data_IF_696565905070
#
_entry.id   IF_696565905070
#
_cell.length_a   1.000
_cell.length_b   1.000
_cell.length_c   1.000
_cell.angle_alpha   90.00
_cell.angle_beta   90.00
_cell.angle_gamma   90.00
#
_symmetry.space_group_name_H-M   'P 1'
#
loop_
_entity.id
_entity.type
_entity.pdbx_description
1 polymer ?
#
# COMPACT_ATOMS: atom_id res chain seq x y z
N UNK A 1 -21.80 40.49 -66.50
CA UNK A 1 -20.65 40.41 -67.04
C UNK A 1 -19.69 39.36 -67.14
N UNK A 2 -19.48 38.18 -68.10
CA UNK A 2 -18.41 37.32 -68.09
C UNK A 2 -17.68 37.02 -66.90
N UNK A 3 -18.26 35.37 -66.33
CA UNK A 3 -17.40 34.29 -66.95
C UNK A 3 -16.68 33.68 -66.15
N UNK A 4 -16.40 32.38 -65.63
CA UNK A 4 -15.05 31.68 -65.81
C UNK A 4 -15.37 30.69 -64.60
N UNK A 5 -15.65 29.66 -64.76
CA UNK A 5 -15.08 28.01 -64.94
C UNK A 5 -14.52 27.68 -63.67
N UNK A 6 -14.92 26.36 -63.36
CA UNK A 6 -14.54 24.70 -63.48
C UNK A 6 -13.70 24.54 -61.81
N UNK A 7 -14.09 22.99 -61.21
CA UNK A 7 -14.57 21.58 -61.27
C UNK A 7 -13.41 21.10 -61.48
N UNK A 8 -13.37 19.51 -61.35
CA UNK A 8 -12.19 18.94 -61.41
C UNK A 8 -11.25 18.60 -59.91
N UNK A 9 -11.40 17.57 -59.68
CA UNK A 9 -11.39 16.52 -59.69
C UNK A 9 -10.28 15.43 -59.75
N UNK A 10 -9.41 14.96 -58.96
CA UNK A 10 -8.13 14.64 -58.84
C UNK A 10 -7.86 13.17 -58.70
N UNK A 11 -8.53 12.32 -59.34
CA UNK A 11 -8.17 10.80 -58.38
C UNK A 11 -6.40 10.38 -59.19
N UNK A 12 -6.07 9.41 -58.62
CA UNK A 12 -4.97 8.70 -58.73
C UNK A 12 -4.08 8.16 -59.41
N UNK A 13 -3.03 7.58 -58.40
CA UNK A 13 -1.99 6.67 -58.53
C UNK A 13 -0.99 6.77 -58.81
N UNK A 14 0.03 6.52 -57.64
CA UNK A 14 1.30 4.96 -57.96
C UNK A 14 1.41 4.34 -56.81
N UNK A 15 1.08 2.89 -57.67
CA UNK A 15 1.93 1.91 -58.12
C UNK A 15 3.37 1.68 -57.39
N UNK A 16 3.10 0.25 -56.70
CA UNK A 16 4.25 -0.58 -56.99
C UNK A 16 4.11 -1.90 -56.28
N UNK A 17 2.92 -2.61 -57.46
CA UNK A 17 3.15 -4.01 -57.37
C UNK A 17 4.62 -4.45 -57.13
N UNK A 18 4.69 -5.41 -56.23
CA UNK A 18 4.79 -7.10 -56.99
C UNK A 18 4.62 -8.09 -56.20
N UNK A 19 3.93 -9.25 -57.08
CA UNK A 19 3.21 -10.29 -56.88
C UNK A 19 4.40 -11.23 -56.25
N UNK A 20 3.95 -11.81 -54.86
CA UNK A 20 4.01 -13.45 -55.33
C UNK A 20 2.61 -14.02 -54.22
N UNK A 21 1.63 -13.65 -54.39
CA UNK A 21 0.44 -15.19 -54.19
C UNK A 21 1.11 -16.32 -54.07
N UNK A 22 1.21 -17.30 -53.34
CA UNK A 22 1.50 -18.52 -52.96
C UNK A 22 0.82 -19.18 -51.35
N UNK A 23 0.01 -19.70 -51.92
CA UNK A 23 -1.09 -20.57 -51.24
C UNK A 23 -0.96 -21.31 -49.84
N UNK A 24 -2.23 -21.17 -48.90
CA UNK A 24 -2.34 -22.59 -47.72
C UNK A 24 -1.58 -21.51 -46.48
N UNK A 25 -2.82 -21.74 -45.19
CA UNK A 25 -4.05 -21.54 -45.28
C UNK A 25 -4.98 -21.00 -44.42
N UNK A 26 -6.25 -20.51 -44.32
CA UNK A 26 -6.68 -19.93 -43.53
C UNK A 26 -7.42 -21.18 -42.45
N UNK A 27 -7.04 -21.14 -41.23
CA UNK A 27 -7.37 -21.79 -40.18
C UNK A 27 -8.56 -21.45 -39.68
N UNK A 28 -9.61 -22.25 -40.31
CA UNK A 28 -10.86 -22.14 -39.65
C UNK A 28 -11.43 -22.40 -37.91
N UNK A 29 -11.22 -21.96 -37.22
CA UNK A 29 -11.03 -22.04 -35.35
C UNK A 29 -12.28 -22.61 -35.33
N UNK A 30 -11.78 -23.72 -35.03
CA UNK A 30 -13.08 -25.05 -34.57
C UNK A 30 -13.65 -25.27 -33.38
N UNK A 31 -13.33 -23.98 -32.52
CA UNK A 31 -13.05 -24.15 -30.74
C UNK A 31 -14.01 -22.60 -30.51
N UNK A 32 -14.29 -23.23 -28.97
CA UNK A 32 -15.62 -22.59 -28.23
C UNK A 32 -14.92 -21.92 -27.37
N UNK A 33 -15.92 -21.15 -26.10
CA UNK A 33 -15.28 -21.37 -24.83
C UNK A 33 -16.48 -21.78 -23.65
N UNK A 34 -16.18 -22.02 -22.90
CA UNK A 34 -16.76 -22.57 -21.83
C UNK A 34 -16.30 -21.67 -20.17
N UNK A 35 -17.33 -20.98 -19.44
CA UNK A 35 -17.32 -20.87 -18.05
C UNK A 35 -18.12 -21.28 -17.06
N UNK A 36 -17.64 -21.67 -16.27
CA UNK A 36 -18.69 -22.00 -15.18
C UNK A 36 -18.75 -21.42 -13.71
N UNK A 37 -20.16 -20.88 -13.95
CA UNK A 37 -20.56 -19.86 -12.51
C UNK A 37 -20.90 -21.14 -10.88
N UNK A 38 -20.93 -20.63 -9.85
CA UNK A 38 -20.64 -21.02 -8.65
C UNK A 38 -21.97 -21.02 -7.81
N UNK A 39 -22.71 -21.59 -7.65
CA UNK A 39 -23.75 -21.76 -7.21
C UNK A 39 -23.54 -22.59 -5.62
N UNK A 40 -23.53 -21.48 -4.36
CA UNK A 40 -23.14 -22.38 -2.96
C UNK A 40 -24.66 -22.24 -2.68
N UNK A 41 -24.97 -23.98 -2.44
CA UNK A 41 -26.50 -24.45 -1.41
C UNK A 41 -26.20 -24.86 -0.30
N UNK A 42 -25.62 -24.13 0.58
CA UNK A 42 -25.86 -24.28 2.05
C UNK A 42 -26.98 -23.93 3.13
N UNK A 43 -27.36 -24.70 3.75
CA UNK A 43 -28.72 -24.67 4.38
C UNK A 43 -29.21 -23.56 5.16
N UNK A 44 -27.90 -22.87 4.92
CA UNK A 44 -28.44 -21.24 6.24
C UNK A 44 -28.37 -19.94 5.79
N UNK A 45 -29.91 -19.69 5.64
CA UNK A 45 -30.00 -18.46 4.93
C UNK A 45 -29.00 -17.94 5.64
N UNK A 46 -27.92 -17.30 4.67
CA UNK A 46 -27.84 -15.89 4.89
C UNK A 46 -26.32 -16.11 3.63
N UNK A 47 -26.63 -14.45 2.42
CA UNK A 47 -25.36 -14.05 2.14
C UNK A 47 -23.87 -14.56 2.43
N UNK A 48 -23.77 -16.05 2.41
CA UNK A 48 -22.48 -15.82 2.97
C UNK A 48 -21.08 -16.35 1.64
N UNK A 49 -20.16 -15.41 1.70
CA UNK A 49 -19.45 -15.41 1.20
C UNK A 49 -18.53 -16.72 0.78
N UNK A 50 -18.10 -17.09 -0.63
CA UNK A 50 -16.88 -18.57 -0.86
C UNK A 50 -15.53 -17.78 -0.41
N UNK A 51 -15.44 -17.21 1.01
CA UNK A 51 -14.48 -16.62 1.73
C UNK A 51 -12.90 -17.98 1.85
N UNK A 52 -12.10 -17.67 1.39
CA UNK A 52 -10.94 -18.43 1.70
C UNK A 52 -10.61 -19.53 0.44
N UNK A 53 -11.54 -19.25 -0.51
CA UNK A 53 -11.40 -20.00 -1.95
C UNK A 53 -10.52 -19.23 -2.71
N UNK A 54 -9.36 -20.03 -3.08
CA UNK A 54 -8.10 -19.19 -4.30
C UNK A 54 -8.54 -19.76 -5.49
N UNK A 55 -8.64 -21.45 -5.57
CA UNK A 55 -8.36 -21.79 -7.36
C UNK A 55 -9.73 -22.82 -7.42
N UNK A 56 -10.33 -23.70 -8.43
CA UNK A 56 -11.07 -24.36 -9.38
C UNK A 56 -10.19 -25.61 -9.34
N UNK A 57 -10.57 -26.51 -8.74
CA UNK A 57 -9.74 -28.09 -9.54
C UNK A 57 -11.14 -28.58 -10.30
N UNK A 58 -10.85 -28.80 -11.45
CA UNK A 58 -11.40 -29.34 -12.69
C UNK A 58 -11.43 -30.16 -13.53
N UNK A 59 -12.71 -31.24 -13.97
CA UNK A 59 -12.28 -32.44 -14.77
C UNK A 59 -13.22 -32.42 -16.04
N UNK A 60 -13.01 -31.87 -17.18
CA UNK A 60 -13.85 -32.02 -18.15
C UNK A 60 -13.19 -32.97 -19.04
N UNK A 61 -14.43 -34.11 -19.47
CA UNK A 61 -14.41 -34.85 -20.67
C UNK A 61 -15.09 -35.19 -21.74
N UNK A 62 -14.84 -35.00 -22.93
CA UNK A 62 -16.25 -35.51 -24.08
C UNK A 62 -17.02 -36.36 -23.44
N UNK A 63 -18.32 -36.02 -23.62
CA UNK A 63 -19.48 -37.11 -23.93
C UNK A 63 -19.57 -38.61 -23.79
N UNK A 64 -18.06 -38.91 -24.82
CA UNK A 64 -17.83 -40.28 -24.67
C UNK A 64 -17.10 -40.83 -23.96
N UNK A 65 -16.60 -40.09 -22.89
CA UNK A 65 -16.22 -40.47 -21.85
C UNK A 65 -14.10 -40.35 -22.05
N UNK A 66 -13.54 -39.51 -23.36
CA UNK A 66 -12.49 -39.74 -23.65
C UNK A 66 -11.96 -38.31 -23.10
N UNK A 67 -10.52 -38.20 -22.32
CA UNK A 67 -10.03 -37.32 -22.01
C UNK A 67 -9.94 -36.15 -22.20
N UNK A 68 -9.63 -34.74 -22.00
CA UNK A 68 -9.40 -33.73 -22.51
C UNK A 68 -7.91 -32.89 -21.82
N UNK A 69 -7.69 -31.59 -22.41
CA UNK A 69 -7.01 -31.31 -21.73
C UNK A 69 -6.77 -30.71 -20.40
N UNK A 70 -8.16 -30.57 -19.96
CA UNK A 70 -8.66 -30.46 -18.56
C UNK A 70 -9.09 -31.16 -17.53
N UNK A 71 -7.80 -32.26 -16.73
CA UNK A 71 -8.26 -33.43 -16.20
C UNK A 71 -7.36 -33.01 -15.01
N UNK A 72 -8.07 -32.78 -14.53
CA UNK A 72 -7.62 -32.35 -12.84
C UNK A 72 -7.01 -30.72 -12.69
N UNK A 73 -7.83 -30.20 -13.82
CA UNK A 73 -6.98 -28.68 -14.43
C UNK A 73 -7.68 -27.39 -13.08
N UNK A 74 -6.21 -27.12 -12.63
CA UNK A 74 -6.37 -25.36 -11.66
C UNK A 74 -6.81 -24.70 -12.65
N UNK A 75 -8.11 -23.91 -12.37
CA UNK A 75 -8.27 -23.00 -12.75
C UNK A 75 -8.91 -21.78 -11.79
N UNK A 76 -8.51 -20.28 -12.68
CA UNK A 76 -8.81 -19.26 -11.75
C UNK A 76 -10.23 -18.84 -11.38
N UNK A 77 -10.42 -18.40 -10.36
CA UNK A 77 -11.93 -17.97 -9.81
C UNK A 77 -11.89 -16.19 -10.02
N UNK A 78 -12.86 -15.76 -10.45
CA UNK A 78 -12.83 -13.95 -10.24
C UNK A 78 -14.66 -14.75 -9.87
N UNK A 79 -15.10 -12.77 -9.46
CA UNK A 79 -15.91 -12.71 -8.51
C UNK A 79 -16.74 -11.49 -9.09
N UNK A 80 -18.03 -11.32 -9.69
CA UNK A 80 -18.38 -10.16 -10.30
C UNK A 80 -19.81 -9.94 -9.28
N UNK A 81 -20.68 -9.04 -9.18
CA UNK A 81 -21.62 -8.59 -8.73
C UNK A 81 -22.11 -10.06 -7.38
N UNK A 82 -20.79 -10.26 -6.78
CA UNK A 82 -21.50 -11.28 -5.60
C UNK A 82 -21.83 -13.00 -6.19
N UNK A 83 -21.44 -13.00 -7.76
CA UNK A 83 -21.30 -14.37 -8.50
C UNK A 83 -19.86 -14.47 -8.69
N UNK A 84 -19.40 -15.79 -8.20
CA UNK A 84 -18.26 -16.54 -8.84
C UNK A 84 -18.75 -17.64 -10.26
N UNK A 85 -17.46 -17.12 -10.96
CA UNK A 85 -17.38 -17.56 -12.19
C UNK A 85 -15.46 -18.10 -12.34
N UNK A 86 -15.53 -19.20 -13.56
CA UNK A 86 -13.81 -19.68 -13.33
C UNK A 86 -13.50 -18.74 -15.21
N UNK A 87 -12.00 -18.86 -14.88
CA UNK A 87 -11.35 -18.22 -16.41
C UNK A 87 -12.41 -18.97 -17.67
N UNK A 88 -12.40 -18.20 -18.52
CA UNK A 88 -12.75 -18.98 -20.14
C UNK A 88 -11.58 -20.01 -19.97
N UNK A 89 -12.62 -20.97 -20.46
CA UNK A 89 -11.69 -21.97 -20.96
C UNK A 89 -11.63 -22.69 -22.08
N UNK A 90 -11.01 -23.24 -22.76
CA UNK A 90 -10.64 -22.83 -24.59
C UNK A 90 -10.91 -24.61 -24.83
N UNK A 91 -12.01 -24.95 -25.59
CA UNK A 91 -12.13 -26.10 -26.54
C UNK A 91 -12.60 -26.62 -27.73
N UNK A 92 -12.56 -27.95 -28.45
CA UNK A 92 -12.67 -27.96 -29.62
C UNK A 92 -14.08 -27.77 -29.98
N UNK A 93 -14.90 -27.56 -30.35
CA UNK A 93 -16.75 -27.84 -30.69
C UNK A 93 -16.44 -28.95 -30.43
N UNK A 94 -17.89 -29.21 -30.20
CA UNK A 94 -18.39 -31.01 -28.97
C UNK A 94 -19.68 -30.66 -27.82
N UNK A 95 -19.49 -32.25 -27.70
CA UNK A 95 -20.45 -32.33 -26.55
C UNK A 95 -19.28 -33.09 -25.15
N UNK A 96 -19.26 -32.36 -24.33
CA UNK A 96 -18.63 -32.58 -23.00
C UNK A 96 -19.63 -32.92 -21.88
N UNK A 97 -18.74 -33.48 -20.76
CA UNK A 97 -19.08 -33.51 -19.72
C UNK A 97 -17.83 -33.17 -18.45
N UNK A 98 -18.69 -32.12 -17.22
CA UNK A 98 -17.92 -31.72 -16.19
C UNK A 98 -17.88 -33.33 -15.20
N UNK A 99 -17.15 -33.41 -14.71
CA UNK A 99 -16.86 -35.22 -14.14
C UNK A 99 -16.03 -34.89 -12.44
N UNK A 100 -15.83 -33.54 -12.47
CA UNK A 100 -14.91 -33.44 -11.41
C UNK A 100 -14.85 -31.82 -10.76
N UNK A 101 -15.51 -31.59 -9.89
CA UNK A 101 -15.27 -29.67 -9.68
C UNK A 101 -15.19 -29.45 -8.02
N UNK A 102 -14.11 -29.02 -7.77
CA UNK A 102 -13.53 -28.61 -6.50
C UNK A 102 -13.33 -26.99 -6.41
N UNK A 103 -13.58 -26.54 -5.11
CA UNK A 103 -12.95 -25.27 -4.81
C UNK A 103 -11.81 -25.59 -3.76
N UNK A 104 -10.66 -24.81 -3.92
CA UNK A 104 -9.71 -25.31 -2.75
C UNK A 104 -9.36 -23.42 -2.69
N UNK A 105 -8.81 -24.30 -1.47
CA UNK A 105 -8.14 -22.71 -0.62
C UNK A 105 -7.00 -22.28 -0.98
N UNK A 106 -6.28 -21.28 -0.05
CA UNK A 106 -4.92 -21.03 -0.20
C UNK A 106 -3.78 -22.00 -0.45
N UNK A 107 -4.10 -22.80 0.76
CA UNK A 107 -3.39 -23.67 1.25
C UNK A 107 -3.07 -25.34 0.39
N UNK A 108 -4.59 -25.17 -0.14
CA UNK A 108 -4.66 -26.63 -1.27
C UNK A 108 -5.89 -27.40 -1.03
N UNK A 109 -6.44 -27.02 0.52
CA UNK A 109 -7.71 -28.01 0.80
C UNK A 109 -9.17 -27.50 -0.04
N UNK A 110 -9.36 -28.76 -0.28
CA UNK A 110 -11.05 -28.89 -0.71
C UNK A 110 -11.73 -28.00 0.25
N UNK A 111 -12.40 -26.90 0.24
CA UNK A 111 -13.34 -26.59 1.38
C UNK A 111 -14.62 -26.65 0.58
N UNK A 112 -15.13 -26.74 -0.68
CA UNK A 112 -16.27 -26.84 -1.59
C UNK A 112 -16.30 -27.78 -2.93
N UNK A 113 -16.87 -29.13 -2.87
CA UNK A 113 -17.01 -29.68 -3.81
C UNK A 113 -18.65 -30.50 -4.62
N UNK A 114 -18.69 -30.22 -5.71
CA UNK A 114 -20.07 -30.60 -6.19
C UNK A 114 -19.93 -31.82 -6.35
N UNK A 115 -20.86 -32.86 -6.04
CA UNK A 115 -21.34 -33.99 -5.56
C UNK A 115 -21.76 -34.70 -7.13
N UNK A 116 -21.11 -36.27 -6.92
CA UNK A 116 -21.75 -37.13 -8.15
C UNK A 116 -22.46 -37.29 -8.05
N UNK A 117 -23.58 -37.88 -9.42
CA UNK A 117 -24.73 -38.22 -9.08
C UNK A 117 -24.89 -39.97 -8.58
N UNK A 118 -25.65 -39.77 -7.49
CA UNK A 118 -25.84 -41.13 -6.53
C UNK A 118 -25.13 -41.11 -5.23
N UNK A 119 -24.18 -39.99 -5.40
CA UNK A 119 -23.56 -39.99 -3.89
C UNK A 119 -24.65 -39.33 -2.74
N UNK A 120 -23.55 -39.47 -1.35
CA UNK A 120 -24.77 -39.06 -0.29
C UNK A 120 -25.43 -37.91 -0.46
N UNK A 121 -24.74 -36.98 -0.96
CA UNK A 121 -24.72 -35.51 -1.43
C UNK A 121 -25.43 -34.97 -2.08
N UNK A 122 -25.69 -36.00 -3.34
CA UNK A 122 -26.21 -35.17 -4.65
C UNK A 122 -27.97 -34.99 -4.08
N UNK A 123 -28.50 -35.78 -3.50
CA UNK A 123 -29.80 -35.05 -2.94
C UNK A 123 -29.86 -33.31 -2.15
N UNK A 124 -28.72 -32.96 -1.59
CA UNK A 124 -28.77 -31.46 -1.59
C UNK A 124 -28.30 -30.38 -2.81
N UNK A 125 -28.37 -30.84 -4.16
CA UNK A 125 -28.14 -30.18 -5.32
C UNK A 125 -28.99 -30.58 -6.30
N UNK A 126 -29.44 -29.29 -7.12
CA UNK A 126 -30.64 -29.77 -8.05
C UNK A 126 -30.00 -30.41 -9.03
N UNK A 127 -28.41 -30.27 -9.55
CA UNK A 127 -27.65 -30.78 -10.89
C UNK A 127 -26.38 -30.89 -10.31
N UNK A 128 -26.20 -32.69 -9.86
CA UNK A 128 -25.22 -33.34 -9.24
C UNK A 128 -24.65 -33.69 -10.65
N UNK A 129 -22.86 -33.61 -10.58
CA UNK A 129 -21.89 -34.27 -11.56
C UNK A 129 -22.08 -35.55 -12.00
N UNK A 130 -22.21 -36.18 -13.61
CA UNK A 130 -21.62 -35.15 -14.43
C UNK A 130 -22.46 -34.34 -14.59
N UNK A 131 -22.31 -32.95 -15.31
CA UNK A 131 -23.11 -31.80 -15.76
C UNK A 131 -22.62 -31.63 -17.58
N UNK A 132 -23.34 -32.34 -18.64
CA UNK A 132 -23.54 -32.28 -19.85
C UNK A 132 -23.33 -30.57 -20.47
N UNK A 133 -22.56 -30.50 -21.13
CA UNK A 133 -22.87 -28.90 -22.19
C UNK A 133 -22.06 -29.50 -23.97
N UNK A 134 -22.69 -28.39 -24.40
CA UNK A 134 -21.82 -28.14 -25.87
C UNK A 134 -21.04 -26.93 -26.00
N UNK A 135 -20.29 -27.19 -26.70
CA UNK A 135 -19.12 -26.27 -27.23
C UNK A 135 -19.80 -25.96 -28.53
N UNK A 136 -19.67 -24.58 -28.89
CA UNK A 136 -19.91 -23.83 -30.23
C UNK A 136 -19.08 -23.16 -31.00
N UNK A 137 -18.56 -23.06 -31.69
CA UNK A 137 -17.64 -22.16 -32.97
C UNK A 137 -17.60 -20.73 -32.98
N UNK A 138 -16.75 -20.57 -31.78
CA UNK A 138 -16.88 -18.95 -31.67
C UNK A 138 -17.83 -18.12 -30.69
N UNK A 139 -18.56 -18.84 -29.81
CA UNK A 139 -19.29 -18.83 -28.84
C UNK A 139 -18.60 -18.72 -27.12
N UNK A 140 -19.47 -18.17 -26.25
CA UNK A 140 -19.04 -18.41 -25.14
C UNK A 140 -19.89 -19.23 -24.42
N UNK A 141 -20.46 -20.28 -24.23
CA UNK A 141 -21.29 -21.49 -23.31
C UNK A 141 -20.97 -20.67 -21.61
N UNK A 142 -21.83 -21.00 -21.16
CA UNK A 142 -22.38 -20.58 -19.72
C UNK A 142 -22.35 -21.92 -18.81
N UNK A 143 -22.20 -22.22 -18.02
CA UNK A 143 -22.82 -23.07 -17.08
C UNK A 143 -23.00 -23.34 -15.23
N UNK A 144 -23.93 -23.25 -14.90
CA UNK A 144 -23.65 -23.53 -13.42
C UNK A 144 -23.62 -24.45 -13.01
N UNK A 145 -22.46 -24.49 -11.58
CA UNK A 145 -22.44 -25.62 -10.55
C UNK A 145 -22.33 -25.33 -9.32
N UNK A 146 -23.64 -26.22 -8.95
CA UNK A 146 -23.73 -26.54 -7.46
C UNK A 146 -22.74 -26.81 -6.79
N UNK A 147 -22.04 -26.40 -5.67
CA UNK A 147 -21.21 -26.89 -5.02
C UNK A 147 -22.03 -27.08 -3.53
N UNK A 148 -21.19 -27.99 -2.20
CA UNK A 148 -21.48 -28.13 -0.61
C UNK A 148 -20.25 -27.85 -0.02
N UNK A 149 -20.22 -27.60 1.11
CA UNK A 149 -19.64 -27.13 2.11
C UNK A 149 -18.60 -28.58 2.18
N UNK A 150 -17.18 -29.32 2.63
CA UNK A 150 -16.36 -30.20 2.66
C UNK A 150 -16.79 -30.26 4.16
N UNK A 151 -16.97 -29.58 4.87
CA UNK A 151 -16.47 -29.30 6.67
C UNK A 151 -17.02 -30.41 6.96
N UNK A 152 -16.29 -31.30 8.05
CA UNK A 152 -16.90 -32.58 8.54
C UNK A 152 -17.26 -33.65 7.50
N UNK A 153 -17.27 -33.66 5.98
CA UNK A 153 -17.39 -34.46 5.33
C UNK A 153 -16.00 -35.03 4.50
N UNK A 154 -16.29 -36.19 3.92
CA UNK A 154 -15.62 -37.11 3.77
C UNK A 154 -15.86 -37.36 1.74
N UNK A 155 -14.58 -37.99 1.31
CA UNK A 155 -14.59 -37.32 -0.16
C UNK A 155 -15.76 -37.90 -0.68
N UNK A 156 -15.99 -39.56 0.37
CA UNK A 156 -17.02 -40.76 -0.30
C UNK A 156 -18.22 -40.37 -0.03
N UNK A 157 -18.47 -38.93 0.74
CA UNK A 157 -19.77 -38.76 0.81
C UNK A 157 -20.44 -37.91 -0.62
N UNK A 158 -19.11 -37.35 -1.42
CA UNK A 158 -19.39 -36.74 -1.96
C UNK A 158 -19.55 -37.66 -3.89
N UNK A 159 -18.98 -38.88 -3.86
CA UNK A 159 -18.47 -40.08 -4.90
C UNK A 159 -17.68 -40.23 -5.26
N UNK A 160 -16.27 -39.29 -4.32
CA UNK A 160 -14.96 -39.69 -4.73
C UNK A 160 -14.07 -40.25 -3.79
N UNK A 161 -13.18 -40.95 -4.47
CA UNK A 161 -12.18 -41.61 -3.89
C UNK A 161 -11.31 -41.10 -3.01
N UNK A 162 -10.82 -39.76 -3.58
CA UNK A 162 -9.97 -38.89 -2.52
C UNK A 162 -9.71 -37.00 -3.52
N UNK A 163 -10.06 -36.30 -2.26
CA UNK A 163 -10.35 -35.12 -3.17
C UNK A 163 -8.16 -34.77 -3.46
N UNK A 164 -8.43 -34.01 -4.62
CA UNK A 164 -6.88 -33.23 -4.79
C UNK A 164 -6.32 -32.58 -3.77
N UNK A 165 -5.75 -33.04 -2.77
CA UNK A 165 -4.85 -32.13 -1.78
C UNK A 165 -3.69 -32.96 -1.10
N UNK A 166 -2.64 -32.69 -1.35
CA UNK A 166 -1.54 -33.23 -1.09
C UNK A 166 -1.27 -33.09 0.87
N UNK A 167 -1.32 -33.48 2.09
CA UNK A 167 -1.31 -33.47 3.33
C UNK A 167 -0.41 -32.32 3.59
N UNK A 168 -0.97 -31.33 3.47
CA UNK A 168 0.63 -29.90 3.59
C UNK A 168 0.54 -30.10 5.38
N UNK A 169 1.52 -30.40 5.56
CA UNK A 169 2.16 -30.37 7.20
C UNK A 169 1.75 -28.97 7.85
N UNK A 170 1.24 -28.82 9.20
CA UNK A 170 1.50 -27.23 9.59
C UNK A 170 1.64 -27.48 10.66
N UNK A 171 2.37 -26.23 11.63
CA UNK A 171 2.47 -26.06 13.15
C UNK A 171 2.02 -25.11 13.70
N UNK A 172 1.15 -25.31 15.03
CA UNK A 172 0.74 -23.84 15.62
C UNK A 172 1.82 -23.14 17.05
N UNK A 173 1.95 -22.24 17.16
CA UNK A 173 2.64 -21.56 18.27
C UNK A 173 1.87 -20.51 18.76
N UNK A 174 2.05 -20.28 20.08
CA UNK A 174 1.53 -18.95 20.92
C UNK A 174 2.49 -18.04 20.57
N UNK A 175 2.00 -16.60 20.72
CA UNK A 175 2.37 -15.28 20.37
C UNK A 175 1.72 -14.40 21.34
N UNK A 176 2.32 -13.54 22.06
CA UNK A 176 1.78 -12.55 23.21
C UNK A 176 2.34 -11.21 22.59
N UNK A 177 2.09 -10.25 22.46
CA UNK A 177 2.47 -8.36 22.10
C UNK A 177 2.46 -7.59 23.31
N UNK A 178 3.42 -6.94 23.65
CA UNK A 178 3.78 -6.57 25.05
C UNK A 178 4.64 -5.28 24.37
N UNK A 179 3.83 -4.26 24.79
CA UNK A 179 4.73 -2.55 25.13
C UNK A 179 5.65 -2.63 26.07
N UNK A 180 6.65 -2.80 25.02
CA UNK A 180 8.68 -2.84 25.70
C UNK A 180 8.46 -2.09 26.99
N UNK A 181 7.67 -0.87 27.20
CA UNK A 181 8.65 -0.02 28.29
C UNK A 181 7.68 -0.70 29.71
N UNK A 182 6.48 -0.72 29.53
CA UNK A 182 5.33 -0.93 30.50
C UNK A 182 5.25 -2.41 30.75
N UNK A 183 5.93 -3.78 29.92
CA UNK A 183 5.10 -4.87 30.04
C UNK A 183 3.82 -5.35 30.01
N UNK A 184 2.88 -4.52 29.19
CA UNK A 184 1.65 -4.89 29.37
C UNK A 184 1.30 -5.52 27.68
N UNK A 185 0.42 -6.09 28.31
CA UNK A 185 -0.38 -7.06 26.52
C UNK A 185 -0.95 -5.74 25.83
N UNK A 186 -0.51 -6.04 24.43
CA UNK A 186 -1.61 -4.77 23.43
C UNK A 186 -1.58 -5.62 22.14
N UNK A 187 -2.86 -4.93 21.71
CA UNK A 187 -3.47 -5.95 20.75
C UNK A 187 -2.53 -5.37 19.00
N UNK A 188 -2.52 -6.21 18.03
CA UNK A 188 -1.67 -5.87 17.25
C UNK A 188 -2.03 -6.86 15.82
N UNK A 189 -1.31 -6.25 14.63
CA UNK A 189 -1.80 -7.40 13.45
C UNK A 189 -0.40 -8.20 13.25
N UNK A 190 -0.36 -9.37 12.14
CA UNK A 190 0.63 -10.03 12.44
C UNK A 190 0.59 -10.67 10.87
N UNK A 191 1.51 -10.57 10.03
CA UNK A 191 1.85 -11.18 8.89
C UNK A 191 3.13 -12.44 9.11
N UNK A 192 3.08 -13.33 9.01
CA UNK A 192 3.55 -13.84 8.65
C UNK A 192 4.12 -14.63 6.78
N UNK A 193 5.26 -14.53 6.54
CA UNK A 193 5.62 -14.47 4.66
C UNK A 193 7.10 -15.54 5.18
N UNK A 194 7.55 -16.28 3.95
CA UNK A 194 8.34 -16.45 2.78
C UNK A 194 8.96 -15.79 1.55
N UNK A 195 8.10 -14.74 1.22
CA UNK A 195 8.19 -14.19 0.35
C UNK A 195 7.74 -14.72 -1.02
N UNK A 196 6.82 -16.49 -0.86
CA UNK A 196 5.91 -16.82 -1.79
C UNK A 196 4.88 -17.41 -0.60
N UNK A 197 4.86 -17.32 0.50
CA UNK A 197 3.84 -17.76 1.00
C UNK A 197 3.45 -16.08 2.39
N UNK A 198 2.38 -16.08 2.57
CA UNK A 198 2.02 -14.81 3.09
C UNK A 198 0.95 -14.94 3.88
N UNK A 199 0.79 -14.89 5.56
CA UNK A 199 -0.70 -14.87 6.47
C UNK A 199 -0.80 -13.66 7.29
N UNK A 200 -1.95 -13.60 7.61
CA UNK A 200 -2.26 -12.52 8.44
C UNK A 200 -3.37 -12.77 9.18
N UNK A 201 -3.49 -12.11 10.55
CA UNK A 201 -3.99 -12.60 12.10
C UNK A 201 -4.13 -11.12 12.66
N UNK A 202 -4.94 -10.93 13.17
CA UNK A 202 -5.22 -9.90 14.94
C UNK A 202 -5.20 -10.57 15.99
N UNK A 203 -4.21 -10.20 16.48
CA UNK A 203 -3.89 -10.37 17.96
C UNK A 203 -4.56 -9.63 19.27
N UNK A 204 -5.31 -10.47 20.02
CA UNK A 204 -5.50 -9.69 21.21
C UNK A 204 -4.76 -9.80 22.21
N UNK A 205 -5.07 -8.78 23.20
CA UNK A 205 -4.01 -8.27 24.26
C UNK A 205 -4.40 -9.05 25.08
N UNK A 206 -5.55 -9.96 25.28
CA UNK A 206 -5.86 -10.84 26.96
C UNK A 206 -5.96 -12.13 26.36
N UNK A 207 -5.92 -12.38 25.01
CA UNK A 207 -5.97 -13.81 24.73
C UNK A 207 -4.72 -14.60 24.46
N UNK A 208 -4.76 -15.79 24.45
CA UNK A 208 -3.88 -16.63 24.22
C UNK A 208 -3.72 -16.95 22.26
N UNK A 209 -3.52 -15.94 22.11
CA UNK A 209 -3.12 -15.88 20.48
C UNK A 209 -2.29 -17.18 19.70
N UNK A 210 -3.08 -17.51 19.52
CA UNK A 210 -2.40 -19.07 18.69
C UNK A 210 -2.33 -18.64 17.19
N UNK A 211 -1.30 -18.99 16.67
CA UNK A 211 -1.16 -18.89 15.23
C UNK A 211 -0.90 -20.60 14.59
N UNK A 212 -1.32 -20.77 13.28
CA UNK A 212 -1.42 -21.92 12.14
C UNK A 212 -0.38 -21.82 11.34
N UNK A 213 0.62 -22.29 10.95
CA UNK A 213 1.59 -21.66 10.01
C UNK A 213 1.82 -23.49 9.26
N UNK A 214 1.95 -23.14 7.68
CA UNK A 214 2.84 -24.60 6.80
C UNK A 214 3.69 -24.71 7.74
N UNK A 215 4.17 -26.50 7.69
CA UNK A 215 5.25 -27.09 7.81
C UNK A 215 6.29 -27.35 7.05
N UNK A 216 6.58 -26.03 5.76
CA UNK A 216 7.05 -26.49 4.53
C UNK A 216 7.97 -25.90 4.44
N UNK A 217 8.27 -24.91 5.13
CA UNK A 217 9.72 -23.57 5.23
C UNK A 217 11.01 -23.81 6.33
N UNK A 218 12.21 -23.67 5.89
CA UNK A 218 12.52 -23.36 7.04
C UNK A 218 12.58 -21.95 8.14
N UNK A 219 12.35 -20.78 7.29
CA UNK A 219 12.14 -19.51 8.18
C UNK A 219 10.91 -18.89 7.48
N UNK A 220 10.58 -17.98 8.72
CA UNK A 220 9.55 -17.10 8.85
C UNK A 220 9.87 -15.68 8.67
N UNK A 221 9.39 -14.45 7.84
CA UNK A 221 9.68 -13.33 8.49
C UNK A 221 8.61 -13.26 8.95
N UNK A 222 8.45 -12.64 10.12
CA UNK A 222 6.92 -12.36 11.14
C UNK A 222 7.39 -10.62 10.84
N UNK A 223 6.20 -10.27 10.45
CA UNK A 223 5.58 -8.61 10.60
C UNK A 223 4.29 -7.84 11.73
N UNK A 224 5.14 -7.29 12.38
CA UNK A 224 3.97 -7.01 13.53
C UNK A 224 3.92 -5.29 13.51
N UNK A 225 2.44 -4.94 13.54
CA UNK A 225 2.08 -3.58 13.61
C UNK A 225 0.99 -3.08 14.43
N UNK A 226 1.05 -2.44 14.87
CA UNK A 226 -0.02 -1.42 16.26
C UNK A 226 0.36 0.09 16.22
N UNK A 227 -0.70 0.95 15.96
CA UNK A 227 -1.06 2.28 16.05
C UNK A 227 -0.26 2.47 17.26
N UNK A 228 0.83 3.93 17.03
CA UNK A 228 1.42 4.25 17.95
C UNK A 228 3.12 3.54 18.32
N UNK A 229 3.14 2.51 17.49
CA UNK A 229 4.25 2.34 18.01
C UNK A 229 5.17 1.35 16.29
N UNK A 230 6.55 1.59 16.37
CA UNK A 230 7.38 0.79 15.48
C UNK A 230 6.93 -0.47 14.70
N UNK A 231 7.26 -0.38 13.80
CA UNK A 231 7.18 -1.80 12.94
C UNK A 231 7.83 -2.47 13.23
N UNK A 232 7.91 -3.93 14.23
CA UNK A 232 8.50 -5.21 14.48
C UNK A 232 9.08 -5.92 12.92
N UNK A 233 9.62 -6.56 12.44
CA UNK A 233 10.13 -6.95 11.83
C UNK A 233 11.63 -8.28 11.69
N UNK A 234 10.89 -9.35 11.86
CA UNK A 234 12.14 -10.34 12.64
C UNK A 234 11.73 -11.64 11.68
N UNK A 235 13.36 -12.57 11.72
CA UNK A 235 13.36 -13.58 10.95
C UNK A 235 13.32 -14.67 12.21
N UNK A 236 12.52 -15.80 12.08
CA UNK A 236 12.50 -17.08 12.58
C UNK A 236 12.62 -18.39 11.94
N UNK A 237 13.72 -18.89 12.60
CA UNK A 237 13.39 -20.60 11.64
C UNK A 237 12.34 -21.36 12.33
N UNK A 238 11.65 -21.96 11.67
CA UNK A 238 10.76 -23.30 12.29
C UNK A 238 10.80 -23.67 13.42
N UNK A 239 12.23 -24.33 13.72
CA UNK A 239 12.85 -25.14 14.94
C UNK A 239 12.31 -23.69 16.06
N UNK A 240 12.83 -22.66 15.79
CA UNK A 240 12.73 -21.50 16.54
C UNK A 240 10.87 -21.18 17.38
N UNK A 241 10.24 -21.01 16.12
CA UNK A 241 8.91 -21.03 16.17
C UNK A 241 8.21 -22.56 17.02
N UNK A 242 8.66 -23.52 17.10
CA UNK A 242 7.80 -24.60 17.48
C UNK A 242 8.81 -24.62 18.72
N UNK A 243 9.33 -24.31 19.65
CA UNK A 243 9.72 -23.90 21.19
C UNK A 243 8.58 -23.34 21.64
N UNK A 244 7.65 -22.87 20.68
CA UNK A 244 6.33 -22.15 21.50
C UNK A 244 5.47 -22.56 21.08
N UNK A 245 5.34 -23.97 20.40
CA UNK A 245 3.92 -24.55 20.27
C UNK A 245 2.76 -24.60 21.64
N UNK A 246 1.73 -24.49 21.64
CA UNK A 246 0.87 -24.67 22.99
C UNK A 246 0.96 -26.53 23.32
N UNK A 247 1.88 -26.98 23.91
CA UNK A 247 2.13 -27.48 25.10
C UNK A 247 2.72 -27.47 26.09
N UNK A 248 2.00 -28.30 26.90
CA UNK A 248 2.56 -28.10 28.46
C UNK A 248 4.02 -27.38 28.94
N UNK A 249 4.17 -26.92 29.20
CA UNK A 249 5.60 -26.47 29.42
C UNK A 249 5.81 -25.00 28.72
N UNK A 250 5.82 -25.15 27.46
CA UNK A 250 6.04 -23.89 26.74
C UNK A 250 5.23 -22.81 26.56
N UNK A 251 6.80 -21.81 26.80
CA UNK A 251 5.91 -20.23 26.63
C UNK A 251 5.72 -19.44 25.64
N UNK A 252 4.91 -18.86 25.45
CA UNK A 252 4.54 -18.09 24.49
C UNK A 252 5.71 -16.76 23.90
N UNK A 253 5.86 -17.00 22.48
CA UNK A 253 6.77 -16.01 21.66
C UNK A 253 6.33 -14.39 22.10
N UNK A 254 6.75 -14.03 22.89
CA UNK A 254 6.95 -12.95 23.26
C UNK A 254 7.70 -11.37 22.42
N UNK A 255 6.63 -10.66 22.01
CA UNK A 255 7.50 -9.81 20.43
C UNK A 255 7.22 -8.26 21.60
N UNK A 256 8.36 -7.71 21.67
CA UNK A 256 8.60 -6.36 22.74
C UNK A 256 8.14 -5.18 21.42
N UNK A 257 6.95 -4.59 21.53
CA UNK A 257 7.41 -3.11 20.25
C UNK A 257 7.44 -2.26 21.45
N UNK A 258 8.28 -1.08 20.49
CA UNK A 258 9.15 0.04 21.32
C UNK A 258 7.99 1.31 20.43
N UNK A 259 7.12 2.19 21.74
CA UNK A 259 6.35 3.04 21.02
C UNK A 259 7.08 4.01 19.63
N UNK A 260 6.62 4.34 18.59
CA UNK A 260 7.05 5.52 18.20
C UNK A 260 7.50 7.34 18.72
N UNK A 261 8.48 7.42 18.80
CA UNK A 261 9.27 8.64 19.48
C UNK A 261 8.05 9.97 18.25
N UNK A 262 7.35 10.84 19.05
CA UNK A 262 6.49 11.70 19.03
C UNK A 262 6.79 12.78 19.31
N UNK A 263 6.57 14.30 18.55
CA UNK A 263 6.21 15.39 19.16
C UNK A 263 4.94 15.63 19.48
N UNK A 264 4.32 16.68 20.89
CA UNK A 264 3.30 17.09 20.73
C UNK A 264 3.59 18.43 21.05
N UNK A 265 2.77 19.69 20.19
CA UNK A 265 3.03 21.13 20.68
C UNK A 265 1.95 21.55 21.84
N UNK A 266 2.30 22.90 22.08
CA UNK A 266 0.59 22.97 22.99
C UNK A 266 -0.61 22.95 22.94
N UNK A 267 -0.94 22.98 21.18
CA UNK A 267 -2.09 22.95 20.22
C UNK A 267 -2.20 21.48 19.76
N UNK A 268 -1.85 20.76 21.14
CA UNK A 268 -1.76 19.00 20.59
C UNK A 268 -1.77 18.51 19.50
N UNK A 269 -0.99 19.25 18.72
CA UNK A 269 -0.53 18.82 17.22
C UNK A 269 0.26 17.59 17.38
N UNK A 270 0.72 16.54 16.99
CA UNK A 270 1.07 15.52 17.03
C UNK A 270 2.09 15.31 15.46
N UNK A 271 3.04 15.41 15.76
CA UNK A 271 4.56 15.46 14.99
C UNK A 271 5.37 13.62 14.98
N UNK A 272 4.97 12.90 13.47
CA UNK A 272 6.04 11.83 13.90
C UNK A 272 7.66 12.59 13.57
N UNK A 273 8.35 11.24 14.24
CA UNK A 273 9.50 11.58 14.29
C UNK A 273 10.82 10.77 13.15
N UNK A 274 11.82 11.29 12.82
CA UNK A 274 12.59 10.31 11.93
C UNK A 274 14.25 10.54 12.29
N UNK A 275 15.26 9.13 12.78
CA UNK A 275 16.27 9.74 13.16
C UNK A 275 17.52 9.33 12.06
N UNK A 276 18.11 10.74 11.81
CA UNK A 276 19.11 10.53 10.87
C UNK A 276 20.38 11.29 11.48
N UNK A 277 21.35 10.16 11.32
CA UNK A 277 22.62 9.88 12.35
C UNK A 277 22.22 10.04 13.58
N UNK A 278 23.05 10.92 14.15
CA UNK A 278 22.54 10.71 15.57
C UNK A 278 21.32 11.98 16.06
N UNK A 279 20.95 12.79 15.20
CA UNK A 279 19.70 13.74 14.76
C UNK A 279 18.50 13.20 14.91
N UNK A 280 17.50 13.54 15.85
CA UNK A 280 16.20 13.00 15.58
C UNK A 280 15.45 14.25 15.14
N UNK A 281 14.59 14.28 14.20
CA UNK A 281 14.13 15.44 13.59
C UNK A 281 12.78 14.93 13.44
N UNK A 282 11.66 16.33 13.24
CA UNK A 282 10.11 16.64 12.69
C UNK A 282 10.17 15.75 11.39
N UNK A 283 8.72 14.77 11.13
CA UNK A 283 8.64 14.85 9.93
C UNK A 283 7.73 15.45 9.53
N UNK A 284 6.87 15.82 9.79
CA UNK A 284 5.89 17.20 9.54
C UNK A 284 6.81 18.51 10.04
N UNK A 285 6.38 19.34 8.95
CA UNK A 285 6.81 20.69 9.48
C UNK A 285 5.35 21.03 10.84
N UNK A 286 5.73 22.26 11.50
CA UNK A 286 5.52 22.72 12.64
C UNK A 286 3.76 23.46 12.07
N UNK A 287 2.80 23.15 12.87
CA UNK A 287 1.49 23.36 12.91
C UNK A 287 0.85 24.26 13.99
N UNK A 288 1.90 24.41 14.96
CA UNK A 288 1.56 25.48 16.41
C UNK A 288 0.94 26.78 15.84
N UNK A 289 0.07 26.86 16.63
CA UNK A 289 -0.39 28.22 16.97
C UNK A 289 -0.23 29.21 18.50
N UNK A 290 -0.23 28.64 19.15
CA UNK A 290 0.48 28.65 20.46
C UNK A 290 2.41 28.90 20.54
N UNK A 291 2.72 29.51 21.26
CA UNK A 291 3.85 29.31 22.00
C UNK A 291 3.42 27.99 23.25
N UNK A 292 4.95 27.19 24.32
CA UNK A 292 4.86 26.56 24.75
C UNK A 292 3.99 26.90 26.09
N UNK A 293 4.43 27.84 26.61
CA UNK A 293 3.90 28.98 27.89
C UNK A 293 1.94 28.85 27.40
N UNK A 294 1.68 28.95 26.40
CA UNK A 294 -0.05 29.08 26.06
C UNK A 294 -0.26 30.59 25.65
N UNK A 295 0.75 31.13 25.12
CA UNK A 295 0.46 32.39 24.25
C UNK A 295 -0.03 32.12 22.94
N UNK A 296 -0.68 32.97 22.25
CA UNK A 296 -0.90 32.74 21.31
C UNK A 296 0.03 33.84 20.12
N UNK A 297 0.25 32.70 19.34
CA UNK A 297 1.76 33.44 17.99
C UNK A 297 0.71 34.30 17.13
N UNK A 298 0.62 35.36 16.75
CA UNK A 298 -0.54 36.14 15.96
C UNK A 298 -0.45 35.53 14.68
N UNK A 299 -1.88 35.39 14.13
CA UNK A 299 -2.24 34.95 12.61
C UNK A 299 -2.26 36.43 11.85
N UNK A 300 -1.47 36.15 10.83
CA UNK A 300 -0.66 37.20 9.65
C UNK A 300 -1.44 37.00 8.36
N UNK A 301 -2.44 35.66 8.56
CA UNK A 301 -2.80 35.25 7.15
C UNK A 301 -3.80 36.09 6.85
N UNK A 302 -3.91 36.14 5.27
CA UNK A 302 -4.43 37.49 4.41
C UNK A 302 -3.75 38.96 4.81
N UNK A 303 -2.47 39.21 5.09
CA UNK A 303 -1.98 40.34 5.83
C UNK A 303 -1.41 40.62 4.49
N UNK A 304 -1.36 41.58 4.11
CA UNK A 304 -0.84 42.50 3.00
C UNK A 304 1.04 43.12 3.38
N UNK A 305 1.30 43.85 3.23
CA UNK A 305 2.19 44.04 3.01
C UNK A 305 2.75 44.78 4.35
N UNK A 306 3.77 43.92 5.13
CA UNK A 306 4.06 44.53 6.54
C UNK A 306 5.53 44.34 6.88
N UNK A 307 6.37 45.20 5.61
CA UNK A 307 7.84 45.29 5.93
C UNK A 307 7.97 46.48 6.68
N UNK A 308 7.31 47.22 6.98
CA UNK A 308 7.61 47.98 7.74
C UNK A 308 7.30 48.25 9.64
N UNK A 309 6.74 46.82 9.91
CA UNK A 309 6.77 46.38 11.03
C UNK A 309 8.35 45.99 11.43
N UNK A 310 8.32 45.91 12.87
CA UNK A 310 10.13 45.51 13.68
C UNK A 310 10.72 44.72 13.75
N UNK A 311 9.23 44.13 14.49
CA UNK A 311 9.38 42.48 15.06
C UNK A 311 8.56 41.52 14.74
N UNK A 312 7.82 41.47 13.46
CA UNK A 312 6.18 40.79 13.64
C UNK A 312 6.59 39.50 13.73
N UNK A 313 5.72 39.18 14.62
CA UNK A 313 5.77 37.07 15.44
C UNK A 313 4.43 37.01 14.65
N UNK A 314 4.40 36.64 13.59
CA UNK A 314 3.22 35.90 12.46
C UNK A 314 3.23 34.80 12.32
N UNK A 315 2.31 33.82 12.64
CA UNK A 315 2.13 32.61 11.53
C UNK A 315 1.04 33.13 10.16
N UNK A 316 1.62 32.17 9.28
CA UNK A 316 0.38 32.19 7.92
C UNK A 316 0.15 30.72 7.76
N UNK A 317 -0.97 30.79 6.82
CA UNK A 317 -1.34 29.22 6.39
C UNK A 317 -0.83 29.59 5.00
N UNK A 318 -0.19 28.83 4.04
CA UNK A 318 0.01 29.29 2.75
C UNK A 318 -1.18 29.08 2.15
N UNK A 319 -0.38 30.00 0.97
CA UNK A 319 -1.90 31.26 0.02
C UNK A 319 -2.98 31.31 1.03
N UNK A 320 -3.06 31.52 1.75
CA UNK A 320 -3.96 32.24 2.90
C UNK A 320 -5.28 31.19 2.82
N UNK A 321 -5.17 29.64 2.82
CA UNK A 321 -5.71 28.77 2.42
C UNK A 321 -6.06 27.55 3.42
N UNK A 322 -6.52 27.53 4.33
CA UNK A 322 -6.50 26.35 5.48
C UNK A 322 -6.51 24.79 4.84
N UNK A 323 -6.64 24.61 3.82
CA UNK A 323 -6.55 23.35 3.13
C UNK A 323 -4.95 22.64 2.79
N UNK A 324 -4.09 24.10 3.50
CA UNK A 324 -2.84 23.49 2.97
C UNK A 324 -1.73 23.09 4.60
N UNK A 325 -2.66 23.31 5.57
CA UNK A 325 -2.39 22.91 7.21
C UNK A 325 -1.63 21.86 7.25
N UNK A 326 -2.44 20.73 6.34
CA UNK A 326 -2.29 19.29 7.09
C UNK A 326 -1.34 19.12 5.76
N UNK A 327 -0.82 19.13 4.67
CA UNK A 327 0.06 18.81 3.89
C UNK A 327 1.70 19.58 3.86
N UNK A 328 1.16 20.91 4.65
CA UNK A 328 2.33 21.69 4.71
C UNK A 328 2.82 22.09 5.82
N UNK A 329 2.05 22.33 6.71
CA UNK A 329 2.14 23.06 8.30
C UNK A 329 1.73 24.31 7.84
N UNK A 330 2.25 25.35 8.43
CA UNK A 330 2.27 26.57 8.43
C UNK A 330 3.73 27.59 8.30
N UNK A 331 3.95 28.71 7.94
CA UNK A 331 4.65 29.73 7.62
C UNK A 331 4.71 30.09 9.00
N UNK A 332 6.10 30.70 9.45
CA UNK A 332 7.03 31.79 10.52
C UNK A 332 7.23 32.56 10.40
N UNK A 333 7.45 34.13 10.80
CA UNK A 333 8.10 34.69 10.65
C UNK A 333 9.57 34.58 11.66
N UNK A 334 10.86 34.90 11.48
CA UNK A 334 11.71 34.72 12.24
C UNK A 334 11.92 34.91 14.07
N UNK A 335 11.10 35.98 13.98
CA UNK A 335 10.88 36.53 15.47
C UNK A 335 10.00 35.93 16.36
N UNK A 336 8.73 35.22 15.24
CA UNK A 336 7.84 33.87 15.51
C UNK A 336 8.85 33.10 16.55
N UNK A 337 9.31 32.18 15.78
CA UNK A 337 10.21 31.15 15.62
C UNK A 337 11.80 31.21 16.50
N UNK A 338 11.76 32.74 17.15
CA UNK A 338 13.42 33.01 18.04
C UNK A 338 12.63 33.34 19.23
N UNK A 339 11.75 33.54 19.44
CA UNK A 339 11.04 33.85 20.73
C UNK A 339 10.90 33.37 21.99
N UNK A 340 11.74 33.69 23.03
CA UNK A 340 11.31 33.37 24.09
C UNK A 340 10.52 32.05 24.85
N UNK A 341 9.71 32.49 24.24
CA UNK A 341 8.61 31.59 25.24
C UNK A 341 8.46 30.53 24.16
N UNK A 342 9.39 29.97 22.65
CA UNK A 342 9.60 28.71 22.25
C UNK A 342 8.17 28.42 21.54
N UNK A 343 8.46 27.95 20.09
CA UNK A 343 7.39 27.67 19.79
C UNK A 343 7.22 25.78 19.27
N UNK A 344 8.51 25.38 19.36
CA UNK A 344 8.33 24.09 19.06
C UNK A 344 8.23 23.10 20.43
N UNK A 345 7.77 21.97 20.53
CA UNK A 345 7.07 20.82 21.56
C UNK A 345 8.24 20.94 22.72
N UNK A 346 7.83 20.86 23.68
CA UNK A 346 8.62 20.77 24.72
C UNK A 346 10.08 19.61 24.67
N UNK A 347 11.02 19.95 25.06
CA UNK A 347 12.14 18.93 24.51
C UNK A 347 12.85 18.88 22.85
N UNK A 348 12.21 19.85 22.65
CA UNK A 348 12.61 19.96 20.48
C UNK A 348 12.40 21.72 20.61
N UNK A 349 13.65 22.07 19.79
CA UNK A 349 14.18 23.25 19.39
C UNK A 349 14.26 23.48 17.96
N UNK A 350 13.89 24.52 17.10
CA UNK A 350 14.64 24.77 16.08
C UNK A 350 16.47 25.08 15.68
N UNK A 351 16.26 24.00 14.59
CA UNK A 351 17.57 23.80 14.46
C UNK A 351 18.79 25.10 14.25
N UNK A 352 20.14 24.79 14.78
CA UNK A 352 20.93 26.05 14.17
C UNK A 352 21.54 25.88 13.03
N UNK A 353 22.52 26.74 12.89
CA UNK A 353 23.04 26.63 11.87
C UNK A 353 24.49 25.15 11.88
N UNK A 354 25.10 24.87 13.30
CA UNK A 354 25.63 23.81 13.02
C UNK A 354 24.94 22.19 13.51
N UNK A 355 24.05 22.59 13.61
CA UNK A 355 23.29 21.44 13.35
C UNK A 355 22.46 20.96 11.95
N UNK A 356 22.28 21.78 11.23
CA UNK A 356 22.61 21.78 10.25
C UNK A 356 24.05 21.28 9.22
N UNK A 357 24.76 21.78 9.30
CA UNK A 357 26.38 21.28 9.18
C UNK A 357 26.51 19.92 9.30
N UNK A 358 25.85 19.15 10.92
CA UNK A 358 25.96 18.06 11.06
C UNK A 358 25.44 16.77 10.15
N UNK A 359 23.80 17.86 9.95
CA UNK A 359 23.27 16.92 9.22
C UNK A 359 23.60 16.96 7.85
N UNK A 360 24.09 17.88 6.83
CA UNK A 360 25.01 17.57 5.75
C UNK A 360 25.87 17.01 5.65
N UNK A 361 26.63 16.81 6.62
CA UNK A 361 27.98 15.96 6.96
C UNK A 361 27.57 14.56 6.95
N UNK A 362 26.83 14.45 7.70
CA UNK A 362 26.38 13.09 7.66
C UNK A 362 25.65 12.39 6.46
N UNK A 363 25.40 12.96 5.91
CA UNK A 363 24.29 12.50 4.10
C UNK A 363 25.42 12.84 3.11
N UNK A 364 26.87 13.29 3.81
CA UNK A 364 27.97 12.94 2.51
C UNK A 364 28.50 14.55 1.93
N UNK A 365 27.60 15.48 2.65
CA UNK A 365 27.95 16.76 2.36
C UNK A 365 26.59 17.58 1.51
N UNK A 366 26.89 18.49 1.18
CA UNK A 366 26.27 19.31 0.27
C UNK A 366 25.22 18.83 -0.85
N UNK A 367 26.11 18.44 -1.59
CA UNK A 367 25.82 18.34 -2.98
C UNK A 367 25.04 17.29 -3.28
N UNK A 368 25.00 16.12 -2.75
CA UNK A 368 23.55 15.12 -2.94
C UNK A 368 22.68 15.08 -1.42
N UNK A 369 23.16 15.75 -0.50
CA UNK A 369 22.10 16.06 1.22
C UNK A 369 20.22 16.13 0.58
N UNK A 370 20.38 17.38 0.02
CA UNK A 370 18.92 17.78 -0.61
C UNK A 370 18.51 16.62 -1.41
N UNK A 371 18.32 15.80 -2.39
CA UNK A 371 18.00 14.82 -2.92
C UNK A 371 17.23 13.65 -1.55
N UNK A 372 18.41 13.31 -0.76
CA UNK A 372 17.87 12.58 -0.30
C UNK A 372 16.62 12.77 1.40
N UNK A 373 16.97 14.03 1.57
CA UNK A 373 15.99 14.71 2.72
C UNK A 373 14.36 15.24 1.96
N UNK A 374 14.43 15.29 0.93
CA UNK A 374 13.37 15.80 0.09
C UNK A 374 12.35 14.47 -0.57
N UNK A 375 10.98 14.72 -0.11
CA UNK A 375 9.87 13.79 -0.87
C UNK A 375 10.09 13.18 -2.50
N UNK A 376 9.90 11.88 -2.43
CA UNK A 376 10.74 11.29 -3.66
C UNK A 376 9.32 11.17 -4.62
N UNK A 377 9.75 11.30 -5.96
CA UNK A 377 8.55 11.96 -7.25
C UNK A 377 7.91 13.33 -7.36
N UNK A 378 7.37 13.53 -7.94
CA UNK A 378 6.33 14.71 -8.20
C UNK A 378 5.32 15.22 -8.05
N UNK A 379 5.05 14.11 -6.71
CA UNK A 379 3.41 14.60 -6.43
C UNK A 379 3.40 15.73 -5.79
N UNK A 380 3.73 16.37 -4.91
CA UNK A 380 4.35 18.13 -4.78
C UNK A 380 5.20 18.43 -5.32
N UNK A 381 6.46 18.07 -5.80
CA UNK A 381 7.18 18.82 -6.30
C UNK A 381 7.42 19.27 -7.99
N UNK A 382 7.60 20.03 -8.29
CA UNK A 382 7.15 20.29 -9.49
C UNK A 382 8.65 19.65 -10.58
N UNK A 383 8.79 19.09 -11.59
CA UNK A 383 9.50 18.08 -12.33
C UNK A 383 10.95 19.21 -12.51
N UNK A 384 11.90 18.45 -12.45
CA UNK A 384 12.20 16.98 -12.52
C UNK A 384 12.46 16.73 -10.77
N UNK A 385 12.19 17.77 -9.85
CA UNK A 385 12.63 17.04 -8.49
C UNK A 385 13.61 16.28 -8.64
N UNK A 386 15.24 17.10 -8.75
CA UNK A 386 16.63 16.44 -9.48
C UNK A 386 17.13 15.48 -7.98
N UNK A 387 17.49 14.73 -8.23
CA UNK A 387 18.06 13.20 -6.99
C UNK A 387 17.19 13.39 -6.04
N UNK A 388 15.70 13.32 -6.16
CA UNK A 388 14.91 13.23 -4.64
C UNK A 388 15.20 11.76 -4.20
N UNK A 389 15.73 10.84 -3.64
CA UNK A 389 14.86 9.61 -2.94
C UNK A 389 14.26 9.31 -1.78
N UNK A 390 14.09 10.39 -0.90
CA UNK A 390 13.56 10.38 0.37
C UNK A 390 14.38 9.11 1.63
N UNK A 391 15.33 8.75 1.01
CA UNK A 391 15.76 7.30 1.67
C UNK A 391 15.88 7.91 3.40
N UNK A 392 16.40 9.05 3.76
CA UNK A 392 15.88 9.69 5.07
C UNK A 392 14.82 9.29 5.63
N UNK A 393 13.49 9.54 4.76
CA UNK A 393 12.34 9.63 5.55
C UNK A 393 12.13 10.98 5.94
N UNK A 394 13.27 12.07 5.77
CA UNK A 394 13.00 13.32 5.94
C UNK A 394 11.85 14.08 5.78
N UNK A 395 11.86 13.56 4.25
CA UNK A 395 10.08 14.49 3.51
C UNK A 395 9.98 15.40 3.42
N UNK A 396 11.25 16.50 3.10
CA UNK A 396 10.88 17.46 3.05
C UNK A 396 9.63 18.18 1.40
N UNK A 397 9.19 18.97 2.11
CA UNK A 397 7.97 19.40 1.23
C UNK A 397 8.20 21.00 0.27
N UNK A 398 7.58 20.88 -0.95
CA UNK A 398 8.10 22.44 -1.33
C UNK A 398 6.33 23.58 -1.21
N UNK A 399 6.57 23.60 -0.09
CA UNK A 399 6.00 25.28 0.53
C UNK A 399 5.53 26.46 -0.34
N UNK A 400 7.25 26.62 -0.69
CA UNK A 400 7.70 27.81 -0.95
C UNK A 400 7.84 28.54 0.77
N UNK A 401 7.90 30.15 0.20
CA UNK A 401 7.49 30.65 1.29
C UNK A 401 6.75 32.11 1.33
N UNK A 402 6.61 32.62 2.25
CA UNK A 402 5.73 34.18 2.59
C UNK A 402 6.88 35.40 2.30
N UNK A 403 7.25 36.36 1.39
CA UNK A 403 7.70 37.29 1.59
C UNK A 403 7.08 38.34 2.47
N UNK A 404 7.82 39.24 3.08
CA UNK A 404 7.42 40.47 3.60
C UNK A 404 6.27 41.45 3.00
N UNK A 405 6.71 41.45 1.90
CA UNK A 405 6.59 42.93 0.97
C UNK A 405 5.56 42.10 -0.42
N UNK A 406 5.56 40.55 -0.45
CA UNK A 406 5.08 39.97 -1.75
C UNK A 406 4.14 39.17 -0.52
N UNK A 407 3.17 38.40 -1.91
CA UNK A 407 2.45 37.00 -1.53
C UNK A 407 3.43 36.06 -1.56
N UNK A 408 2.55 34.59 -1.32
CA UNK A 408 3.31 33.38 -1.04
C UNK A 408 4.05 33.35 -2.87
N UNK A 409 5.21 32.45 -2.76
CA UNK A 409 6.27 32.40 -3.84
C UNK A 409 6.71 31.11 -3.89
N UNK A 410 6.94 30.59 -4.82
CA UNK A 410 7.98 29.86 -5.48
C UNK A 410 7.17 28.01 -4.87
N UNK A 411 5.70 28.04 -4.18
CA UNK A 411 5.13 26.67 -3.87
C UNK A 411 5.38 26.19 -5.13
N UNK A 412 5.97 24.24 -4.42
CA UNK A 412 5.71 23.87 -5.56
C UNK A 412 7.39 23.33 -6.62
N UNK A 413 7.94 24.38 -5.96
CA UNK A 413 9.69 24.71 -6.62
C UNK A 413 10.34 24.43 -5.42
N UNK A 414 10.59 25.12 -4.33
CA UNK A 414 11.56 24.81 -3.57
C UNK A 414 10.45 24.63 -1.71
N UNK A 415 11.29 24.27 -0.89
CA UNK A 415 10.92 24.43 0.75
C UNK A 415 11.62 24.83 1.56
N UNK A 416 11.26 26.08 1.95
CA UNK A 416 12.05 26.88 2.57
C UNK A 416 11.82 27.05 4.71
N UNK A 417 13.12 26.74 5.35
CA UNK A 417 12.90 26.56 6.55
C UNK A 417 13.74 26.95 7.28
N UNK A 418 13.46 27.34 8.68
CA UNK A 418 14.47 28.56 9.58
C UNK A 418 15.45 27.14 10.03
N UNK A 419 16.09 28.48 10.15
CA UNK A 419 17.39 27.81 11.51
C UNK A 419 17.29 29.12 12.76
N UNK A 420 17.54 28.66 14.01
CA UNK A 420 17.83 29.59 14.97
C UNK A 420 18.72 30.77 14.51
N UNK A 421 19.74 30.25 14.23
CA UNK A 421 21.14 31.20 14.05
C UNK A 421 20.98 32.41 13.33
N UNK A 422 21.24 33.46 14.18
CA UNK A 422 20.61 34.81 13.58
C UNK A 422 22.19 34.99 12.92
N UNK A 423 22.06 35.69 11.68
CA UNK A 423 23.38 36.69 10.93
C UNK A 423 23.75 38.13 11.23
N UNK A 424 22.71 38.87 11.59
CA UNK A 424 22.46 40.14 12.07
C UNK A 424 20.88 40.50 12.26
N UNK A 425 20.76 42.20 12.71
CA UNK A 425 19.49 42.51 12.99
C UNK A 425 18.00 42.01 11.90
N UNK A 426 18.47 41.96 10.45
CA UNK A 426 17.66 41.72 9.53
C UNK A 426 18.19 40.95 9.07
N UNK A 427 18.96 39.56 8.96
CA UNK A 427 18.90 38.32 8.38
C UNK A 427 18.97 37.27 9.50
N UNK A 428 18.61 35.84 8.72
CA UNK A 428 19.06 34.55 10.08
C UNK A 428 19.53 33.61 8.82
N UNK A 429 19.83 32.59 9.11
CA UNK A 429 20.05 31.06 8.57
C UNK A 429 18.57 30.66 8.65
N UNK A 430 18.37 30.61 6.92
CA UNK A 430 17.69 29.11 6.86
C UNK A 430 18.03 28.16 5.66
N UNK A 431 17.79 26.74 5.60
CA UNK A 431 17.48 25.55 4.90
C UNK A 431 16.70 25.74 3.86
N UNK A 432 16.79 25.15 2.32
CA UNK A 432 16.18 25.12 1.26
C UNK A 432 16.43 24.08 0.54
N UNK A 433 15.59 23.29 -0.11
CA UNK A 433 15.91 22.54 -1.07
C UNK A 433 14.55 23.08 -2.36
N UNK A 434 15.21 22.96 -3.39
CA UNK A 434 14.75 23.02 -5.08
C UNK A 434 14.67 22.14 -5.65
N UNK A 435 13.31 22.39 -6.67
CA UNK A 435 13.11 21.24 -7.60
C UNK A 435 13.97 20.81 -8.55
N UNK A 436 15.06 21.91 -9.01
CA UNK A 436 16.10 21.50 -9.97
C UNK A 436 17.34 21.22 -9.36
N UNK A 437 17.80 20.99 -8.04
CA UNK A 437 18.78 20.34 -7.90
C UNK A 437 18.40 19.48 -6.45
N UNK A 438 19.90 18.63 -6.34
CA UNK A 438 19.51 17.50 -5.39
C UNK A 438 20.90 18.03 -4.27
N UNK A 439 21.18 19.82 -4.08
CA UNK A 439 21.68 19.95 -2.92
C UNK A 439 20.98 20.51 -1.79
N UNK A 440 21.86 20.65 -1.23
CA UNK A 440 21.42 20.80 0.36
C UNK A 440 21.75 22.40 0.69
N UNK A 441 21.36 23.13 0.45
CA UNK A 441 20.98 24.41 0.55
C UNK A 441 20.90 24.92 2.08
N UNK A 442 21.78 25.81 2.45
CA UNK A 442 21.63 26.76 4.09
C UNK A 442 22.54 27.75 4.23
N UNK A 443 21.83 29.01 4.17
CA UNK A 443 22.49 30.38 3.68
C UNK A 443 21.78 31.31 5.08
N UNK A 444 23.10 32.55 4.94
CA UNK A 444 22.84 33.44 6.21
C UNK A 444 21.95 34.48 5.49
N UNK A 445 21.16 34.34 4.65
CA UNK A 445 20.44 35.40 4.07
C UNK A 445 18.97 35.80 3.98
N UNK A 446 18.17 35.00 4.77
CA UNK A 446 16.77 35.03 5.19
C UNK A 446 16.34 36.27 5.45
N UNK A 447 15.37 37.28 5.78
CA UNK A 447 14.60 38.30 6.11
C UNK A 447 14.05 38.08 7.09
N UNK A 448 14.34 38.30 8.55
CA UNK A 448 13.54 37.66 9.38
C UNK A 448 12.08 38.15 9.63
N UNK A 449 11.64 38.96 8.30
CA UNK A 449 10.35 39.14 8.41
C UNK A 449 9.88 38.17 7.59
N UNK A 450 10.03 37.27 6.79
CA UNK A 450 9.36 36.51 5.76
C UNK A 450 9.00 35.01 6.35
N UNK A 451 8.10 34.52 5.80
CA UNK A 451 7.18 33.87 6.79
C UNK A 451 8.33 32.30 6.11
N UNK A 452 9.05 31.38 6.90
CA UNK A 452 9.28 29.92 6.43
C UNK A 452 8.54 29.03 7.51
N UNK A 453 8.73 27.76 6.63
CA UNK A 453 8.74 26.54 7.03
C UNK A 453 9.43 26.30 8.34
N UNK A 454 8.82 25.83 9.47
CA UNK A 454 8.83 24.84 10.62
C UNK A 454 9.53 23.46 10.64
N UNK A 455 10.82 22.34 11.04
CA UNK A 455 10.93 21.76 11.34
C UNK A 455 11.84 21.49 12.53
N UNK A 456 11.28 21.43 13.73
CA UNK A 456 11.91 20.81 15.34
C UNK A 456 13.08 19.84 14.87
N UNK A 457 13.98 20.02 15.52
CA UNK A 457 14.90 18.99 16.01
C UNK A 457 15.03 18.36 17.61
N UNK A 458 15.17 17.74 18.18
CA UNK A 458 15.20 17.13 19.77
C UNK A 458 16.19 17.28 20.43
N UNK A 459 16.45 18.01 21.43
CA UNK A 459 17.19 18.32 22.09
C UNK A 459 18.27 16.95 22.60
#
# INVERSE_FOLDING_TARGET
MKKSIVSVLLSAILFSCFFLNSCKEENTSNQGKIEFSVINNSTLKSSQSLENVEKIVLTIQHSDGSSTPYTQAEVNLYRMNGIYFTQSLILETGSYQLTEFYLIDSIGNTVYAAPLAGSLQAQNVTQPLPIEFTVSENETTSANVEVLSTESLTPADFGFVAFPIDEVATFSFLIGIVDKETGVLIPASLTVSNGLYFFSQNLDSIANNMVTIKDSFDTYTLTITHSGYNIFVGNFSTGSLKLHENIVGNLPLVVELEKELTATDYDGNVYHTVRIGNQVWMKENLKATHYQNGDAVLDGTGIGNYSGESEPKYYFNYNDDPSYINPYGRLYTWFAVNDSRNICPVGWHIPSREELAVLADYLGGTTGAGGKLKEAGTTHWDSPNTGATNETGFTALPGGYRGNADPFVSMGYSGCYWASTSTDGQYAWYYAFLSTSAEFFYYPGGTKKDGFSVRCIKD
#
